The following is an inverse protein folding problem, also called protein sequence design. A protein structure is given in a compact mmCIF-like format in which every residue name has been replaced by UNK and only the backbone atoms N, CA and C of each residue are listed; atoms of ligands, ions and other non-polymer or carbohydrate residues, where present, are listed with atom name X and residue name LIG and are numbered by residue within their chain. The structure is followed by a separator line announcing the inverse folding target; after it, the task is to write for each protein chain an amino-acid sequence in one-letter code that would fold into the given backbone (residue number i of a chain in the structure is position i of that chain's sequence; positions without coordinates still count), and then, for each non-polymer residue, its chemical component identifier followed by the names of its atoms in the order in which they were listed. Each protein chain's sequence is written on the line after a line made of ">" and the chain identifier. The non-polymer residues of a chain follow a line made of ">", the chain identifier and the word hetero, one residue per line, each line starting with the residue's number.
data_IF_395489248908
#
_entry.id   IF_395489248908
#
_cell.length_a   1.000
_cell.length_b   1.000
_cell.length_c   1.000
_cell.angle_alpha   90.00
_cell.angle_beta   90.00
_cell.angle_gamma   90.00
#
_symmetry.space_group_name_H-M   'P 1'
#
loop_
_entity.id
_entity.type
_entity.pdbx_description
1 polymer ?
#
# COMPACT_ATOMS: atom_id res chain seq x y z
N UNK A 1 4.57 -1.64 18.48
CA UNK A 1 5.21 -1.46 16.94
C UNK A 1 4.86 -1.08 16.42
N UNK A 2 5.28 -0.45 15.06
CA UNK A 2 4.49 0.31 14.18
C UNK A 2 4.70 -0.33 12.61
N UNK A 3 3.88 -0.63 12.18
CA UNK A 3 3.27 -1.60 10.76
C UNK A 3 2.85 -1.00 9.45
N UNK A 4 3.67 -0.77 8.53
CA UNK A 4 3.55 -0.46 7.45
C UNK A 4 3.12 -1.59 6.13
N UNK A 5 1.82 -1.97 5.80
CA UNK A 5 1.85 -2.98 4.78
C UNK A 5 1.57 -2.59 3.59
N UNK A 6 2.30 -3.06 2.29
CA UNK A 6 2.52 -2.62 0.76
C UNK A 6 1.82 -3.64 -0.07
N UNK A 7 0.84 -3.47 -0.68
CA UNK A 7 0.03 -4.53 -1.44
C UNK A 7 0.41 -4.34 -2.55
N UNK A 8 1.75 -5.36 -3.31
CA UNK A 8 1.96 -5.47 -4.78
C UNK A 8 1.22 -6.29 -5.39
N UNK A 9 0.34 -5.66 -6.03
CA UNK A 9 -0.61 -6.81 -7.16
C UNK A 9 0.30 -7.43 -8.51
N UNK A 10 -0.38 -8.73 -8.56
CA UNK A 10 0.06 -9.20 -10.14
C UNK A 10 -0.67 -8.68 -11.34
N UNK A 11 0.45 -8.69 -12.08
CA UNK A 11 0.20 -8.41 -13.41
C UNK A 11 -0.70 -9.36 -14.36
N UNK A 12 -0.69 -10.54 -13.98
CA UNK A 12 -1.47 -11.55 -14.49
C UNK A 12 -2.96 -11.73 -14.29
N UNK A 13 -3.16 -10.98 -13.49
CA UNK A 13 -4.74 -10.76 -12.83
C UNK A 13 -5.13 -9.85 -14.46
N UNK A 14 -4.45 -9.09 -15.13
CA UNK A 14 -5.08 -8.66 -16.38
C UNK A 14 -5.34 -9.39 -17.13
N UNK A 15 -6.43 -10.11 -17.30
CA UNK A 15 -6.73 -10.68 -18.67
C UNK A 15 -6.76 -9.23 -19.62
N UNK A 16 -7.14 -9.35 -20.75
CA UNK A 16 -6.89 -8.28 -21.52
C UNK A 16 -8.57 -8.50 -21.28
N UNK A 17 -9.39 -8.58 -21.48
CA UNK A 17 -10.67 -8.14 -21.09
C UNK A 17 -10.67 -7.76 -19.85
N UNK A 18 -10.34 -7.73 -18.64
CA UNK A 18 -10.43 -6.96 -17.60
C UNK A 18 -9.95 -5.87 -17.65
N UNK A 19 -8.95 -5.06 -18.77
CA UNK A 19 -7.70 -4.07 -18.77
C UNK A 19 -7.73 -3.30 -18.56
N UNK A 20 -9.47 -2.78 -18.92
CA UNK A 20 -10.06 -1.17 -18.97
C UNK A 20 -10.88 -1.30 -17.83
N UNK A 21 -10.71 -2.02 -16.99
CA UNK A 21 -11.15 -1.82 -15.32
C UNK A 21 -10.21 -1.47 -14.12
N UNK A 22 -8.90 -1.85 -14.24
CA UNK A 22 -7.67 -2.32 -13.73
C UNK A 22 -7.18 -1.71 -13.90
N UNK A 23 -6.92 -0.03 -13.59
CA UNK A 23 -5.26 0.66 -13.44
C UNK A 23 -3.99 0.24 -13.15
N UNK A 24 -3.20 -0.22 -14.41
CA UNK A 24 -2.09 -0.66 -14.09
C UNK A 24 -1.02 0.83 -13.64
N UNK A 25 -0.54 0.85 -12.27
CA UNK A 25 0.47 1.75 -12.18
C UNK A 25 1.60 1.79 -13.11
N UNK A 26 2.19 2.92 -13.07
CA UNK A 26 3.55 2.60 -13.64
C UNK A 26 4.48 2.12 -12.79
N UNK A 27 5.90 1.54 -13.19
CA UNK A 27 6.50 0.56 -12.75
C UNK A 27 6.86 1.53 -11.31
N UNK A 28 7.24 2.58 -11.58
CA UNK A 28 7.52 3.31 -10.36
C UNK A 28 6.70 3.72 -9.23
N UNK A 29 5.49 3.67 -9.12
CA UNK A 29 4.41 4.13 -8.39
C UNK A 29 5.17 4.06 -6.83
N UNK A 30 5.31 2.90 -6.31
CA UNK A 30 5.19 2.35 -4.93
C UNK A 30 6.79 2.70 -4.53
N UNK A 31 7.82 2.86 -5.69
CA UNK A 31 8.56 3.69 -5.62
C UNK A 31 8.80 5.29 -4.72
N UNK A 32 8.09 6.07 -5.67
CA UNK A 32 7.84 7.32 -5.54
C UNK A 32 6.96 7.29 -3.76
N UNK A 33 5.98 6.29 -4.02
CA UNK A 33 5.37 6.45 -2.42
C UNK A 33 5.96 6.71 -1.38
N UNK A 34 6.46 5.54 -1.49
CA UNK A 34 7.70 5.16 -0.66
C UNK A 34 8.63 5.97 -0.07
N UNK A 35 9.14 6.37 -0.98
CA UNK A 35 10.00 7.76 -1.06
C UNK A 35 9.71 8.91 -0.24
N UNK A 36 8.39 8.90 -0.38
CA UNK A 36 7.25 10.60 0.34
C UNK A 36 6.97 9.36 1.72
N UNK A 37 6.88 8.30 1.78
CA UNK A 37 6.17 7.86 3.30
C UNK A 37 7.43 7.63 4.09
N UNK A 38 8.47 7.09 4.01
CA UNK A 38 9.76 6.52 4.62
C UNK A 38 9.65 7.64 4.94
N UNK A 39 10.28 9.13 4.90
CA UNK A 39 10.74 10.03 5.95
C UNK A 39 9.84 10.29 6.96
N UNK A 40 8.55 10.13 7.12
CA UNK A 40 7.26 10.60 7.80
C UNK A 40 7.19 9.46 8.89
N UNK A 41 7.77 8.63 8.69
CA UNK A 41 7.22 7.16 9.70
C UNK A 41 8.29 7.50 10.83
N UNK A 42 7.40 6.79 12.12
CA UNK A 42 8.49 6.57 12.88
C UNK A 42 9.87 6.04 12.72
N UNK A 43 10.76 5.80 13.41
CA UNK A 43 12.05 5.27 13.14
C UNK A 43 11.90 3.84 13.33
N UNK A 44 11.24 3.43 14.20
CA UNK A 44 11.04 1.82 14.74
C UNK A 44 9.80 1.29 13.85
N UNK A 45 9.43 2.01 12.68
CA UNK A 45 8.24 1.50 11.61
C UNK A 45 9.08 0.31 10.94
N UNK A 46 8.48 -0.92 10.87
CA UNK A 46 8.24 -1.79 10.05
C UNK A 46 7.75 -1.77 9.07
N UNK A 47 8.22 -2.23 7.47
CA UNK A 47 7.93 -1.83 6.42
C UNK A 47 7.69 -3.24 5.52
N UNK A 48 6.45 -3.42 5.42
CA UNK A 48 5.85 -5.12 5.23
C UNK A 48 5.80 -5.18 3.37
N UNK A 49 6.33 -5.36 2.42
CA UNK A 49 5.77 -5.93 0.95
C UNK A 49 5.08 -7.04 0.86
N UNK A 50 3.81 -6.95 0.20
CA UNK A 50 3.23 -8.18 0.46
C UNK A 50 2.91 -8.57 -0.94
N UNK A 51 2.87 -9.74 -2.01
CA UNK A 51 2.92 -9.93 -2.84
C UNK A 51 2.48 -11.60 -2.85
N UNK A 52 0.99 -11.67 -3.51
CA UNK A 52 0.87 -13.04 -4.01
C UNK A 52 1.57 -13.62 -4.89
N UNK A 53 2.37 -14.74 -5.25
CA UNK A 53 3.11 -14.71 -6.39
C UNK A 53 4.35 -13.83 -6.69
N UNK A 54 5.41 -15.15 -7.37
CA UNK A 54 6.46 -14.11 -7.24
C UNK A 54 6.62 -14.36 -9.17
N UNK A 55 6.13 -13.24 -9.67
CA UNK A 55 6.27 -12.75 -11.13
C UNK A 55 7.66 -12.57 -11.23
N UNK A 56 8.06 -12.56 -12.55
CA UNK A 56 9.69 -12.38 -13.51
C UNK A 56 9.77 -10.84 -13.45
N UNK A 57 8.20 -10.22 -13.88
CA UNK A 57 8.26 -8.95 -13.69
C UNK A 57 8.63 -8.13 -12.79
N UNK A 58 7.99 -8.31 -11.83
CA UNK A 58 7.84 -7.98 -10.17
C UNK A 58 9.52 -8.31 -9.59
N UNK A 59 9.76 -9.06 -10.14
CA UNK A 59 11.19 -9.34 -9.40
C UNK A 59 12.15 -8.27 -9.41
N UNK A 60 12.25 -7.51 -10.40
CA UNK A 60 12.84 -6.13 -10.74
C UNK A 60 12.52 -4.96 -9.74
N UNK A 61 10.79 -4.83 -9.53
CA UNK A 61 10.41 -4.11 -8.89
C UNK A 61 11.01 -4.02 -7.02
N UNK A 62 10.55 -5.63 -7.10
CA UNK A 62 10.98 -6.11 -5.14
C UNK A 62 12.51 -5.77 -5.23
N UNK A 63 13.42 -5.46 -6.05
CA UNK A 63 14.92 -5.43 -5.94
C UNK A 63 15.14 -4.30 -5.52
N UNK A 64 14.10 -3.22 -6.27
CA UNK A 64 14.51 -1.81 -6.19
C UNK A 64 14.23 -1.49 -5.30
N UNK A 65 13.07 -2.08 -4.89
CA UNK A 65 12.19 -2.04 -3.10
C UNK A 65 13.20 -2.02 -2.07
N UNK A 66 13.95 -3.17 -2.54
CA UNK A 66 14.68 -4.20 -1.15
C UNK A 66 15.82 -2.75 -0.96
N UNK A 67 16.43 -3.00 -2.15
CA UNK A 67 17.87 -1.91 -2.40
C UNK A 67 17.73 -0.40 -2.07
N UNK A 68 16.48 0.36 -2.13
CA UNK A 68 16.11 1.78 -1.48
C UNK A 68 15.91 1.56 -0.51
N UNK A 69 14.76 0.35 0.18
CA UNK A 69 14.46 0.91 0.96
C UNK A 69 14.87 -0.32 2.05
N UNK A 70 15.88 -0.82 2.77
CA UNK A 70 16.64 -1.62 2.84
C UNK A 70 15.68 -2.03 4.67
N UNK A 71 14.87 -1.22 5.10
CA UNK A 71 14.10 -1.79 6.05
C UNK A 71 12.81 -2.67 5.25
N UNK A 72 12.85 -2.58 4.38
CA UNK A 72 11.56 -3.58 3.40
C UNK A 72 11.65 -4.74 3.73
N UNK A 73 10.59 -5.58 4.46
CA UNK A 73 10.13 -6.97 4.50
C UNK A 73 9.86 -7.73 3.55
N UNK A 74 10.28 -8.20 2.71
CA UNK A 74 9.63 -9.13 1.17
C UNK A 74 9.02 -10.24 1.52
N UNK A 75 7.38 -10.14 2.05
CA UNK A 75 6.91 -11.50 2.72
C UNK A 75 5.63 -11.32 0.55
N UNK A 76 6.58 -12.65 0.28
CA UNK A 76 5.96 -13.11 -1.40
C UNK A 76 5.19 -14.68 -0.73
N UNK A 77 4.41 -14.82 -1.47
CA UNK A 77 3.45 -16.40 -1.29
C UNK A 77 2.72 -16.28 0.32
N UNK A 78 2.92 -15.63 1.16
CA UNK A 78 2.20 -15.50 2.19
C UNK A 78 0.57 -15.99 1.90
N UNK A 79 0.23 -17.06 2.62
CA UNK A 79 -1.73 -17.57 2.31
C UNK A 79 -2.41 -15.91 2.45
N UNK A 80 -3.58 -16.32 1.31
CA UNK A 80 -4.63 -14.73 1.26
C UNK A 80 -4.84 -14.48 2.94
N UNK A 81 -5.35 -15.34 3.69
CA UNK A 81 -5.57 -15.22 5.15
C UNK A 81 -4.94 -14.52 5.95
N UNK A 82 -3.50 -14.90 5.87
CA UNK A 82 -2.27 -14.19 7.18
C UNK A 82 -2.21 -12.82 5.97
N UNK A 83 -2.40 -12.59 4.62
CA UNK A 83 -1.89 -11.06 4.48
C UNK A 83 -3.03 -10.44 4.42
N UNK A 84 -4.49 -11.09 4.57
CA UNK A 84 -5.54 -9.95 4.38
C UNK A 84 -5.75 -9.35 6.01
N UNK A 85 -5.03 -10.20 7.20
CA UNK A 85 -5.36 -10.06 8.60
C UNK A 85 -4.13 -8.86 8.67
N UNK A 86 -3.07 -9.23 8.19
CA UNK A 86 -1.65 -8.33 8.37
C UNK A 86 -2.03 -6.91 7.59
N UNK A 87 -3.01 -6.63 6.79
CA UNK A 87 -3.48 -5.45 5.94
C UNK A 87 -4.58 -4.91 6.88
N UNK A 88 -5.19 -5.45 7.19
CA UNK A 88 -6.41 -5.01 8.43
C UNK A 88 -5.88 -4.69 9.29
N UNK A 89 -4.79 -4.98 10.40
CA UNK A 89 -4.05 -4.68 11.47
C UNK A 89 -2.58 -3.52 11.21
N UNK A 90 -2.53 -3.39 9.74
CA UNK A 90 -1.60 -2.10 9.84
C UNK A 90 -1.81 -0.86 10.13
N UNK A 91 -0.89 -0.45 10.66
CA UNK A 91 -0.99 1.15 10.73
C UNK A 91 -1.07 1.97 9.68
N UNK A 92 -0.75 1.56 8.61
CA UNK A 92 -0.43 2.26 7.49
C UNK A 92 -0.78 0.80 6.60
N UNK A 93 -1.90 1.01 5.89
CA UNK A 93 -2.24 0.19 4.90
C UNK A 93 -1.81 0.72 3.07
N UNK A 94 -0.66 1.09 2.69
CA UNK A 94 -0.58 1.15 1.14
C UNK A 94 -1.00 0.33 0.16
N UNK A 95 -1.99 0.15 -0.50
CA UNK A 95 -2.70 -0.42 -1.64
C UNK A 95 -2.72 0.39 -3.16
N UNK A 96 -2.43 -0.79 -4.15
CA UNK A 96 -3.06 -0.56 -5.33
C UNK A 96 -4.70 -1.11 -5.23
N UNK A 97 -5.28 -0.19 -5.47
CA UNK A 97 -7.09 -0.91 -5.83
C UNK A 97 -7.50 -2.27 -5.98
N UNK A 98 -7.67 -2.85 -5.11
CA UNK A 98 -8.24 -4.43 -5.84
C UNK A 98 -9.43 -4.44 -5.24
N UNK A 99 -10.44 -5.37 -5.20
CA UNK A 99 -11.54 -5.82 -4.34
C UNK A 99 -11.01 -6.32 -2.63
N UNK A 100 -10.11 -6.97 -3.08
CA UNK A 100 -9.45 -7.61 -1.90
C UNK A 100 -8.53 -6.55 -1.04
N UNK A 101 -7.60 -5.61 -1.41
CA UNK A 101 -7.06 -4.60 -0.47
C UNK A 101 -7.52 -3.52 -0.39
N UNK A 102 -8.63 -3.42 -1.15
CA UNK A 102 -10.13 -2.61 -0.72
C UNK A 102 -10.75 -3.00 1.01
N UNK A 103 -11.31 -4.17 0.56
CA UNK A 103 -12.24 -4.68 1.48
C UNK A 103 -11.14 -4.52 2.68
N UNK A 104 -9.80 -5.33 2.78
CA UNK A 104 -8.86 -5.02 3.83
C UNK A 104 -9.08 -3.55 3.97
N UNK A 105 -9.09 -2.82 3.70
CA UNK A 105 -8.66 -1.07 4.03
C UNK A 105 -10.22 -0.77 4.49
N UNK A 106 -11.27 -1.65 4.11
CA UNK A 106 -12.82 -0.79 5.28
C UNK A 106 -12.90 -1.66 6.24
N UNK A 107 -12.02 -2.77 6.76
CA UNK A 107 -11.96 -3.11 8.04
C UNK A 107 -11.07 -2.99 8.60
N UNK A 108 -9.63 -2.42 7.97
CA UNK A 108 -8.65 -1.16 8.52
C UNK A 108 -9.44 -0.09 9.30
N UNK A 109 -8.93 0.23 10.43
CA UNK A 109 -9.65 1.57 11.46
C UNK A 109 -8.05 2.30 11.47
N UNK A 110 -6.48 2.31 10.93
CA UNK A 110 -6.04 3.01 10.34
C UNK A 110 -5.61 3.62 9.24
N UNK A 111 -4.22 4.11 9.11
CA UNK A 111 -4.51 4.57 7.45
C UNK A 111 -4.41 4.04 6.29
N UNK A 112 -5.38 4.30 5.51
CA UNK A 112 -5.46 3.73 4.10
C UNK A 112 -4.73 4.51 3.41
N UNK A 113 -3.47 4.11 2.27
CA UNK A 113 -2.90 5.41 1.63
C UNK A 113 -3.56 4.43 0.05
N UNK A 114 -4.22 4.94 -1.06
CA UNK A 114 -4.48 4.18 -2.09
C UNK A 114 -5.06 5.44 -2.97
N UNK A 115 -4.64 4.93 -4.49
CA UNK A 115 -4.95 5.82 -5.76
C UNK A 115 -6.62 6.21 -5.63
N UNK A 116 -7.25 7.32 -6.07
CA UNK A 116 -8.40 7.65 -6.26
C UNK A 116 -9.26 6.67 -7.27
N UNK A 117 -10.23 5.76 -7.06
CA UNK A 117 -11.11 5.34 -8.16
C UNK A 117 -12.70 4.91 -7.49
N UNK A 118 -13.56 5.88 -7.76
CA UNK A 118 -15.03 5.56 -7.87
C UNK A 118 -15.87 5.23 -6.66
N UNK A 119 -15.47 5.55 -5.75
CA UNK A 119 -15.98 4.90 -3.99
C UNK A 119 -15.44 6.39 -3.63
N UNK A 120 -16.56 6.86 -3.17
CA UNK A 120 -15.89 8.14 -2.19
C UNK A 120 -15.83 8.00 -1.09
N UNK A 121 -14.53 7.90 -0.89
CA UNK A 121 -13.67 7.94 0.49
C UNK A 121 -13.46 9.22 1.15
N UNK A 122 -14.19 9.97 0.52
CA UNK A 122 -14.07 11.45 1.44
C UNK A 122 -14.88 11.85 2.74
N UNK A 123 -15.24 11.10 3.49
CA UNK A 123 -15.98 10.88 4.61
C UNK A 123 -15.33 10.65 5.67
N UNK A 124 -14.03 10.06 5.60
CA UNK A 124 -13.02 8.99 6.93
C UNK A 124 -11.74 9.83 6.48
N UNK A 125 -10.76 10.80 7.55
CA UNK A 125 -9.88 11.17 7.19
C UNK A 125 -8.51 10.04 7.12
N UNK A 126 -8.98 9.09 7.72
CA UNK A 126 -8.02 7.74 7.86
C UNK A 126 -7.33 7.52 6.21
N UNK A 127 -8.47 7.66 5.24
CA UNK A 127 -8.59 7.55 3.81
C UNK A 127 -7.51 8.61 2.97
N UNK A 128 -6.27 8.45 2.68
CA UNK A 128 -4.96 9.68 2.39
C UNK A 128 -4.84 9.09 0.70
N UNK A 129 -5.32 10.42 0.02
CA UNK A 129 -5.23 9.94 -1.02
C UNK A 129 -3.92 10.30 -1.82
N UNK A 130 -3.61 9.17 -3.24
CA UNK A 130 -2.33 8.92 -3.73
C UNK A 130 -2.94 9.22 -5.14
N UNK A 131 -2.10 10.86 -5.98
CA UNK A 131 -2.08 10.28 -7.78
C UNK A 131 -1.59 8.74 -8.04
N UNK A 132 -2.43 9.12 -9.57
CA UNK A 132 -2.14 8.05 -10.23
C UNK A 132 -0.52 7.82 -10.63
N UNK A 133 0.06 9.10 -10.62
CA UNK A 133 1.37 9.47 -10.58
C UNK A 133 2.63 8.90 -9.50
N UNK A 134 2.23 8.57 -8.63
CA UNK A 134 2.60 8.24 -7.29
C UNK A 134 2.75 9.23 -6.11
N UNK A 135 2.17 10.39 -6.51
CA UNK A 135 2.33 11.58 -5.43
C UNK A 135 1.18 11.61 -4.35
N UNK A 136 2.07 11.11 -3.18
CA UNK A 136 0.92 11.58 -1.89
C UNK A 136 0.78 12.77 -1.14
N UNK A 137 -0.14 12.80 -0.97
CA UNK A 137 -1.32 14.15 0.16
C UNK A 137 -0.38 14.22 1.55
N UNK A 138 0.92 14.68 1.34
CA UNK A 138 1.65 14.72 2.87
C UNK A 138 0.84 15.34 4.17
N UNK A 139 0.51 16.34 3.44
CA UNK A 139 -0.15 17.42 4.61
C UNK A 139 -1.37 16.33 4.97
N UNK A 140 -2.43 15.96 4.22
CA UNK A 140 -3.35 14.61 4.80
C UNK A 140 -2.89 13.39 5.58
N UNK A 141 -1.46 12.99 4.97
CA UNK A 141 -1.03 11.31 5.78
C UNK A 141 -0.59 12.24 7.32
N UNK A 142 0.20 13.31 7.42
CA UNK A 142 0.65 13.77 8.74
C UNK A 142 0.01 14.23 9.81
N UNK A 143 -1.84 14.58 9.11
CA UNK A 143 -3.00 15.14 9.74
C UNK A 143 -3.23 13.42 10.78
N UNK A 144 -3.10 12.63 9.82
CA UNK A 144 -4.22 10.75 9.88
C UNK A 144 -3.09 10.32 10.69
N UNK A 145 -1.55 10.59 10.77
CA UNK A 145 -0.43 9.91 11.35
C UNK A 145 -0.13 10.88 12.81
N UNK A 146 -0.57 11.81 12.92
CA UNK A 146 -0.58 12.07 14.44
C UNK A 146 -1.82 11.78 14.82
N UNK A 147 -3.25 11.84 14.55
CA UNK A 147 -4.41 10.93 15.14
C UNK A 147 -4.12 9.96 15.40
N UNK A 148 -3.43 9.05 15.00
CA UNK A 148 -3.20 7.59 15.16
C UNK A 148 -2.28 7.61 16.19
N UNK A 149 -0.82 8.63 15.92
CA UNK A 149 0.07 8.13 17.36
C UNK A 149 -0.70 8.73 18.21
N UNK A 150 -1.73 9.46 18.46
CA UNK A 150 -2.28 9.91 19.80
C UNK A 150 -3.49 8.59 20.70
N UNK A 151 -3.80 7.62 19.70
CA UNK A 151 -4.89 6.91 20.13
C UNK A 151 -3.58 5.28 20.36
N UNK A 152 -2.74 5.48 19.98
CA UNK A 152 -1.37 4.38 20.35
C UNK A 152 -0.66 4.75 21.98
#
# INVERSE_FOLDING_TARGET
>A
MFNVAIHLRRLDVYSPVQSKMVRVHHDDFFEKVLAQLEPLLPKNAQLYVLSAAYHKAKHLLIQQIRNKFPRAQLLVNTPASATFHAFVEADVLVMDLSRYSHLAGLFSQNIKISSPFRYNTSCDSSWVPVSDDGVLDVVAFKHALQELLRRK
#
